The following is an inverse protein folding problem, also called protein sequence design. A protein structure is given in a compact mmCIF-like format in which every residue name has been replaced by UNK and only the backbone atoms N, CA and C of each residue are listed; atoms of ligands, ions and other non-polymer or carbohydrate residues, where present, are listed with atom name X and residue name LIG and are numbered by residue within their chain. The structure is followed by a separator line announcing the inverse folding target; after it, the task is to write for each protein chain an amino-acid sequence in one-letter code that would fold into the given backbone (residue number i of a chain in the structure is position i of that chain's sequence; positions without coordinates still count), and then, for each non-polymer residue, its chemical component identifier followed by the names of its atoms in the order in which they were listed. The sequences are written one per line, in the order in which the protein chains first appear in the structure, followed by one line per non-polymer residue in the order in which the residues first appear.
data_IF_629436867868
#
_entry.id   IF_629436867868
#
_cell.length_a   1.000
_cell.length_b   1.000
_cell.length_c   1.000
_cell.angle_alpha   90.00
_cell.angle_beta   90.00
_cell.angle_gamma   90.00
#
_symmetry.space_group_name_H-M   'P 1'
#
loop_
_entity.id
_entity.type
_entity.pdbx_description
1 polymer ?
#
# COMPACT_ATOMS: atom_id res chain seq x y z
N UNK A 1 -21.82 -14.61 -14.77
CA UNK A 1 -22.68 -14.78 -14.23
C UNK A 1 -23.40 -13.72 -13.60
N UNK A 2 -24.06 -13.31 -14.04
CA UNK A 2 -24.93 -12.15 -14.30
C UNK A 2 -25.99 -12.12 -12.29
N UNK A 3 -25.76 -12.55 -11.28
CA UNK A 3 -26.19 -12.41 -10.40
C UNK A 3 -26.43 -11.43 -8.78
N UNK A 4 -27.18 -10.57 -9.87
CA UNK A 4 -26.48 -8.58 -9.47
C UNK A 4 -27.01 -8.92 -7.97
N UNK A 5 -28.43 -9.20 -8.00
CA UNK A 5 -28.91 -9.17 -6.30
C UNK A 5 -28.10 -10.12 -5.03
N UNK A 6 -27.41 -11.33 -5.48
CA UNK A 6 -26.43 -11.97 -4.60
C UNK A 6 -25.37 -11.14 -4.52
N UNK A 7 -24.69 -10.39 -5.67
CA UNK A 7 -23.87 -9.69 -5.42
C UNK A 7 -23.76 -8.41 -4.49
N UNK A 8 -25.08 -7.82 -4.51
CA UNK A 8 -25.52 -6.41 -3.76
C UNK A 8 -25.68 -7.23 -1.87
N UNK A 9 -26.55 -8.01 -1.98
CA UNK A 9 -26.50 -9.27 -0.84
C UNK A 9 -25.30 -9.40 0.11
N UNK A 10 -24.31 -9.92 -0.87
CA UNK A 10 -22.81 -10.47 -0.08
C UNK A 10 -22.22 -9.24 0.46
N UNK A 11 -22.21 -8.51 -0.95
CA UNK A 11 -21.02 -6.97 -0.71
C UNK A 11 -21.58 -6.14 0.72
N UNK A 12 -23.09 -5.87 0.63
CA UNK A 12 -23.52 -5.67 2.00
C UNK A 12 -22.94 -6.31 3.57
N UNK A 13 -22.70 -7.60 3.48
CA UNK A 13 -22.33 -8.20 4.56
C UNK A 13 -21.04 -7.26 4.61
N UNK A 14 -20.19 -7.76 3.78
CA UNK A 14 -18.72 -6.91 3.85
C UNK A 14 -18.60 -5.60 4.31
N UNK A 15 -19.62 -4.51 3.74
CA UNK A 15 -19.60 -3.32 4.13
C UNK A 15 -20.37 -3.14 5.45
N UNK A 16 -21.37 -3.96 5.76
CA UNK A 16 -21.62 -3.90 7.50
C UNK A 16 -21.23 -4.43 8.51
N UNK A 17 -19.43 -5.63 8.26
CA UNK A 17 -18.87 -5.50 9.26
C UNK A 17 -17.62 -5.01 9.15
N UNK A 18 -16.86 -4.77 8.09
CA UNK A 18 -15.50 -4.22 7.91
C UNK A 18 -15.45 -2.60 7.37
N UNK A 19 -15.00 -1.59 8.33
CA UNK A 19 -15.36 -0.24 8.12
C UNK A 19 -14.22 -0.20 6.58
N UNK A 20 -14.36 1.20 6.04
CA UNK A 20 -13.37 1.38 5.22
C UNK A 20 -12.80 2.63 5.87
N UNK A 21 -11.21 2.85 5.72
CA UNK A 21 -10.61 3.48 6.06
C UNK A 21 -10.80 5.30 6.04
N UNK A 22 -10.92 6.18 6.92
CA UNK A 22 -11.24 7.12 6.83
C UNK A 22 -10.59 8.22 7.07
N UNK A 23 -9.53 8.05 7.71
CA UNK A 23 -8.59 9.39 7.99
C UNK A 23 -7.13 8.68 6.92
N UNK A 24 -6.72 10.49 7.02
CA UNK A 24 -5.26 10.28 6.35
C UNK A 24 -4.07 9.46 6.68
N UNK A 25 -4.04 9.80 8.19
CA UNK A 25 -3.04 8.55 8.76
C UNK A 25 -3.00 6.91 8.47
N UNK A 26 -4.38 6.57 8.74
CA UNK A 26 -4.80 5.63 8.01
C UNK A 26 -4.16 5.07 6.81
N UNK A 27 -4.93 5.90 5.20
CA UNK A 27 -4.83 5.72 4.34
C UNK A 27 -2.84 5.55 4.18
N UNK A 28 -2.46 6.71 4.65
CA UNK A 28 -0.90 6.53 5.00
C UNK A 28 0.06 5.41 5.57
N UNK A 29 -0.58 5.30 6.07
CA UNK A 29 0.36 4.45 6.98
C UNK A 29 0.79 2.76 6.10
N UNK A 30 0.06 2.52 4.85
CA UNK A 30 0.33 1.73 3.71
C UNK A 30 -0.54 -0.16 4.35
N UNK A 31 -0.21 -0.51 3.39
CA UNK A 31 -1.01 -1.53 3.27
C UNK A 31 -0.03 -3.07 3.41
N UNK A 32 0.46 -2.95 4.72
CA UNK A 32 1.25 -4.55 4.92
C UNK A 32 1.25 -5.06 6.31
N UNK A 33 -0.36 -4.94 6.76
CA UNK A 33 -0.65 -5.41 8.19
C UNK A 33 -2.19 -5.80 7.88
N UNK A 34 -2.51 -7.48 7.90
CA UNK A 34 -3.69 -7.94 7.71
C UNK A 34 -4.92 -7.32 9.09
N UNK A 35 -4.19 -6.82 9.93
CA UNK A 35 -5.07 -6.20 11.53
C UNK A 35 -5.73 -4.80 10.91
N UNK A 36 -5.60 -4.06 9.75
CA UNK A 36 -6.10 -3.18 9.13
C UNK A 36 -7.69 -3.49 9.26
N UNK A 37 -8.46 -2.50 9.80
CA UNK A 37 -9.70 -2.56 10.21
C UNK A 37 -10.69 -3.02 8.64
N UNK A 38 -10.01 -2.55 7.48
CA UNK A 38 -10.60 -2.55 6.08
C UNK A 38 -10.55 -3.89 5.61
N UNK A 39 -9.43 -4.70 6.13
CA UNK A 39 -9.02 -6.02 5.48
C UNK A 39 -10.03 -7.13 6.02
N UNK A 40 -10.43 -7.75 4.20
CA UNK A 40 -11.90 -8.81 4.71
C UNK A 40 -10.80 -10.06 4.40
N UNK A 41 -9.75 -9.85 3.93
CA UNK A 41 -9.11 -11.31 3.64
C UNK A 41 -7.44 -10.98 3.22
N UNK A 42 -6.69 -11.55 3.96
CA UNK A 42 -4.92 -11.50 3.75
C UNK A 42 -4.47 -12.96 4.08
N UNK A 43 -3.18 -13.10 4.00
CA UNK A 43 -2.27 -13.83 4.54
C UNK A 43 -0.93 -13.47 5.22
N UNK A 44 -0.95 -13.44 6.53
CA UNK A 44 -0.05 -13.15 7.69
C UNK A 44 1.14 -13.82 7.09
N UNK A 45 2.27 -13.04 6.93
CA UNK A 45 3.38 -13.05 6.53
C UNK A 45 4.46 -13.14 7.67
N UNK A 46 5.52 -14.15 8.19
CA UNK A 46 5.82 -14.32 9.67
C UNK A 46 6.98 -14.80 9.01
N UNK A 47 7.94 -14.47 9.93
CA UNK A 47 9.49 -15.18 9.69
C UNK A 47 9.78 -16.92 8.99
N UNK A 48 8.95 -17.45 9.47
CA UNK A 48 8.61 -18.80 9.35
C UNK A 48 8.23 -19.39 7.71
N UNK A 49 7.57 -18.58 7.58
CA UNK A 49 6.67 -18.78 6.10
C UNK A 49 6.63 -17.48 4.82
N UNK A 50 8.12 -16.35 5.77
CA UNK A 50 8.17 -15.72 4.68
C UNK A 50 9.47 -15.78 3.68
N UNK A 51 9.35 -15.78 1.95
CA UNK A 51 10.38 -15.74 1.47
C UNK A 51 11.26 -14.65 0.66
N UNK A 52 12.62 -15.02 1.57
CA UNK A 52 13.34 -13.99 1.48
C UNK A 52 14.11 -13.49 -0.12
N UNK A 53 13.84 -12.34 -0.51
CA UNK A 53 14.30 -12.11 -2.05
C UNK A 53 13.13 -12.20 -3.10
N UNK A 54 12.03 -13.04 -3.02
CA UNK A 54 11.25 -13.31 -3.40
C UNK A 54 9.85 -12.69 -2.69
N UNK A 55 9.71 -12.43 -2.01
CA UNK A 55 8.34 -11.85 -1.37
C UNK A 55 7.99 -10.21 -2.51
N UNK A 56 6.78 -10.05 -2.24
CA UNK A 56 6.38 -9.11 -2.74
C UNK A 56 7.44 -6.97 -2.23
N UNK A 57 7.71 -7.42 -0.81
CA UNK A 57 8.19 -6.28 -0.20
C UNK A 57 9.77 -6.16 -0.65
N UNK A 58 10.51 -7.19 -1.14
CA UNK A 58 11.88 -7.32 -1.40
C UNK A 58 11.84 -6.94 -2.77
N UNK A 59 10.68 -6.98 -3.87
CA UNK A 59 10.63 -6.77 -4.66
C UNK A 59 10.61 -4.90 -4.85
N UNK A 60 10.05 -4.47 -4.09
CA UNK A 60 9.30 -2.46 -4.15
C UNK A 60 10.05 -1.98 -3.15
N UNK A 61 10.56 -2.48 -1.79
CA UNK A 61 11.18 -1.97 -1.16
C UNK A 61 12.62 -1.45 -0.75
N UNK A 62 13.04 -0.47 -1.26
CA UNK A 62 14.13 -0.48 -1.37
C UNK A 62 15.60 -0.23 -0.62
N UNK A 63 14.60 0.07 0.72
CA UNK A 63 15.58 0.11 1.87
C UNK A 63 15.54 -0.83 2.36
N UNK A 64 14.99 -2.58 2.52
CA UNK A 64 15.52 -3.92 2.72
C UNK A 64 16.88 -4.24 2.06
N UNK A 65 17.48 -5.18 2.37
CA UNK A 65 18.37 -6.67 1.24
C UNK A 65 17.91 -6.86 0.06
N UNK A 66 16.53 -6.42 0.06
CA UNK A 66 16.12 -8.01 -1.26
C UNK A 66 15.92 -7.15 -2.52
N UNK A 67 15.86 -7.28 -3.55
CA UNK A 67 16.19 -7.37 -5.05
C UNK A 67 16.10 -5.61 -5.12
N UNK A 68 15.13 -4.76 -4.53
CA UNK A 68 15.10 -3.25 -4.62
C UNK A 68 16.19 -2.61 -4.04
N UNK A 69 16.37 -3.56 -2.77
CA UNK A 69 17.50 -2.65 -1.80
C UNK A 69 19.15 -2.82 -2.50
N UNK A 70 19.13 -3.88 -3.01
CA UNK A 70 20.33 -3.97 -4.08
C UNK A 70 20.83 -3.23 -5.36
N UNK A 71 19.75 -2.22 -6.02
CA UNK A 71 19.67 -1.87 -7.07
C UNK A 71 18.64 -2.06 -8.10
N UNK A 72 17.76 -3.10 -8.00
CA UNK A 72 16.64 -3.72 -9.13
C UNK A 72 15.62 -2.87 -8.74
N UNK A 73 15.77 -1.52 -8.75
CA UNK A 73 14.69 -0.60 -8.58
C UNK A 73 13.70 -0.53 -9.73
N UNK A 74 11.88 -0.68 -8.75
CA UNK A 74 10.44 -0.43 -9.83
C UNK A 74 9.97 0.87 -8.98
N UNK A 75 9.71 1.91 -10.13
CA UNK A 75 9.27 3.20 -9.71
C UNK A 75 7.66 3.21 -10.46
N UNK A 76 6.48 3.80 -10.08
CA UNK A 76 5.59 4.00 -10.92
C UNK A 76 5.63 4.95 -12.23
N UNK A 77 4.86 4.63 -13.31
CA UNK A 77 5.05 5.26 -14.16
C UNK A 77 4.96 6.95 -14.09
N UNK A 78 5.92 7.49 -14.74
CA UNK A 78 5.81 8.89 -14.86
C UNK A 78 4.27 9.71 -14.56
N UNK A 79 4.04 9.36 -16.03
CA UNK A 79 2.93 9.91 -16.77
C UNK A 79 1.53 9.35 -15.85
N UNK A 80 1.81 8.49 -15.01
CA UNK A 80 0.17 8.34 -14.27
C UNK A 80 0.43 9.03 -12.93
N UNK A 81 1.58 9.30 -12.29
CA UNK A 81 1.74 9.83 -11.16
C UNK A 81 1.31 11.29 -11.55
N UNK A 82 1.21 12.11 -12.58
CA UNK A 82 1.22 13.02 -12.66
C UNK A 82 -0.14 13.66 -13.27
N UNK A 83 -1.18 12.43 -13.04
CA UNK A 83 -2.67 12.61 -13.53
C UNK A 83 -2.88 12.46 -12.21
N UNK A 84 -2.34 12.62 -11.31
CA UNK A 84 -3.30 12.26 -9.82
C UNK A 84 -3.34 13.71 -9.29
N UNK A 85 -4.18 14.28 -8.84
CA UNK A 85 -4.65 15.65 -8.26
C UNK A 85 -3.62 16.23 -7.50
N UNK A 86 -3.15 17.13 -7.08
CA UNK A 86 -2.16 17.77 -5.92
C UNK A 86 -3.34 17.34 -4.50
N UNK A 87 -4.45 17.60 -4.77
CA UNK A 87 -5.34 17.43 -3.76
C UNK A 87 -5.64 15.62 -3.37
N UNK A 88 -5.23 14.65 -4.58
CA UNK A 88 -5.01 13.88 -3.88
C UNK A 88 -4.32 12.96 -2.62
N UNK A 89 -4.78 12.85 -1.71
CA UNK A 89 -4.03 12.09 -0.64
C UNK A 89 -3.03 10.97 -1.37
N UNK A 90 -3.30 9.85 -2.25
CA UNK A 90 -2.75 8.80 -2.43
C UNK A 90 -1.61 9.20 -3.05
N UNK A 91 -1.52 10.65 -3.94
CA UNK A 91 0.26 11.07 -4.69
C UNK A 91 1.28 11.16 -3.91
N UNK A 92 0.92 11.10 -2.06
CA UNK A 92 1.72 10.81 -1.07
C UNK A 92 2.32 8.91 -1.08
N UNK A 93 1.96 8.34 -1.46
CA UNK A 93 2.18 7.00 -1.96
C UNK A 93 3.02 6.65 -3.17
N UNK A 94 3.62 7.71 -4.03
CA UNK A 94 4.40 7.90 -5.12
C UNK A 94 5.78 8.84 -5.04
N UNK A 95 5.74 9.49 -3.96
CA UNK A 95 6.84 10.14 -3.67
C UNK A 95 8.32 9.63 -3.84
N UNK A 96 9.16 10.47 -4.06
CA UNK A 96 10.36 10.47 -4.15
C UNK A 96 11.58 11.30 -4.68
N UNK A 97 11.20 11.99 -5.21
CA UNK A 97 12.54 13.06 -5.58
C UNK A 97 12.89 14.09 -4.70
N UNK A 98 13.53 14.24 -3.70
CA UNK A 98 14.14 15.67 -2.97
C UNK A 98 13.94 17.17 -3.49
N UNK A 99 13.90 16.84 -4.74
CA UNK A 99 14.14 17.95 -5.67
C UNK A 99 12.33 18.34 -6.34
N UNK A 100 11.65 17.55 -6.56
CA UNK A 100 9.91 17.67 -6.55
C UNK A 100 9.34 17.66 -5.92
N UNK A 101 9.80 17.61 -4.39
CA UNK A 101 9.30 17.46 -3.31
C UNK A 101 7.37 17.74 -3.46
N UNK A 102 6.78 16.25 -2.87
CA UNK A 102 5.42 16.19 -2.03
C UNK A 102 6.06 17.16 -1.38
N UNK A 103 4.72 18.36 -1.08
CA UNK A 103 4.54 18.80 0.14
C UNK A 103 3.19 17.83 0.81
N UNK A 104 3.70 18.32 2.14
CA UNK A 104 1.99 18.08 2.76
C UNK A 104 0.98 19.31 2.67
N UNK A 105 -0.13 19.26 3.34
CA UNK A 105 -1.30 20.50 3.61
C UNK A 105 -0.68 21.93 4.04
N UNK A 106 0.66 21.37 5.10
CA UNK A 106 1.24 22.57 5.40
C UNK A 106 2.62 23.33 4.69
N UNK A 107 2.88 22.54 3.60
CA UNK A 107 3.91 23.27 2.31
C UNK A 107 5.05 22.61 2.86
N UNK A 108 5.33 21.74 3.93
CA UNK A 108 6.36 21.14 4.29
C UNK A 108 6.67 20.02 3.15
N UNK A 109 7.91 19.28 3.28
CA UNK A 109 8.31 18.17 2.43
C UNK A 109 8.37 17.45 3.07
N UNK A 110 7.31 16.37 2.36
CA UNK A 110 7.17 14.89 3.21
C UNK A 110 8.43 14.28 2.86
N UNK A 111 8.60 14.30 4.39
CA UNK A 111 10.09 13.33 4.00
C UNK A 111 9.75 12.02 4.26
N UNK A 112 9.68 10.78 3.68
CA UNK A 112 9.49 9.89 3.34
C UNK A 112 9.96 9.08 4.48
N UNK A 113 9.79 8.31 4.88
CA UNK A 113 10.88 7.41 5.62
C UNK A 113 12.14 6.63 5.15
N UNK A 114 12.13 6.58 3.80
CA UNK A 114 13.28 6.37 2.94
C UNK A 114 14.47 7.85 2.55
N UNK A 115 13.82 8.81 2.73
CA UNK A 115 14.88 10.20 2.30
C UNK A 115 15.72 10.16 3.34
N UNK A 116 15.23 9.86 4.95
CA UNK A 116 16.02 9.21 5.63
C UNK A 116 16.92 7.91 5.91
N UNK A 117 16.40 7.37 5.67
CA UNK A 117 16.77 5.54 5.81
C UNK A 117 17.49 5.01 4.35
N UNK A 118 16.75 5.31 3.29
CA UNK A 118 17.34 4.24 2.22
C UNK A 118 18.65 5.63 1.67
N UNK A 119 20.05 5.11 1.09
CA UNK A 119 20.94 5.80 0.63
C UNK A 119 20.45 6.18 -0.95
N UNK A 120 19.23 5.15 -1.36
CA UNK A 120 18.91 5.57 -2.72
C UNK A 120 17.68 6.20 -2.72
N UNK A 121 17.43 7.18 -3.21
CA UNK A 121 15.90 7.89 -3.43
C UNK A 121 15.74 7.45 -4.90
N UNK A 122 14.82 6.61 -5.08
CA UNK A 122 14.48 6.38 -6.77
C UNK A 122 12.95 7.26 -6.84
N UNK A 123 13.11 7.76 -7.87
CA UNK A 123 11.95 8.96 -8.14
C UNK A 123 10.40 8.00 -8.58
N UNK A 124 9.39 8.39 -8.30
CA UNK A 124 7.95 7.66 -8.37
C UNK A 124 8.40 6.57 -7.74
N UNK A 125 8.93 6.18 -6.84
CA UNK A 125 9.14 4.47 -6.46
C UNK A 125 7.35 4.50 -5.29
N UNK A 126 6.51 3.66 -5.16
CA UNK A 126 5.74 3.34 -5.00
C UNK A 126 5.89 3.00 -3.17
N UNK A 127 5.71 3.47 -2.12
CA UNK A 127 5.91 3.34 -0.51
C UNK A 127 4.33 2.94 -0.28
N UNK A 128 3.45 2.50 -0.62
CA UNK A 128 2.15 2.25 -0.44
C UNK A 128 2.38 1.10 0.16
N UNK A 129 3.34 0.06 -0.11
CA UNK A 129 3.66 -1.26 0.55
C UNK A 129 4.92 -1.39 0.92
N UNK A 130 4.68 -0.96 1.96
CA UNK A 130 5.82 -0.66 2.87
C UNK A 130 6.79 -2.24 3.82
N UNK A 131 7.27 -2.71 4.20
CA UNK A 131 7.54 -3.87 4.65
C UNK A 131 7.65 -3.34 6.17
N UNK A 132 6.97 -4.42 7.36
CA UNK A 132 7.05 -3.73 8.84
C UNK A 132 8.35 -3.90 9.69
N UNK A 133 9.60 -4.79 8.75
CA UNK A 133 10.66 -5.42 9.51
C UNK A 133 11.64 -4.39 9.53
N UNK A 134 11.35 -3.07 8.84
CA UNK A 134 12.60 -2.27 8.72
C UNK A 134 12.96 -1.48 10.27
N UNK A 135 12.30 -1.08 11.35
CA UNK A 135 13.01 -1.00 12.21
C UNK A 135 13.55 -2.03 13.63
N UNK A 136 13.63 -3.52 12.73
CA UNK A 136 14.41 -4.31 12.65
C UNK A 136 15.63 -4.26 12.30
N UNK A 137 15.65 -3.54 11.19
CA UNK A 137 17.05 -3.48 10.15
C UNK A 137 17.81 -2.29 10.60
N UNK A 138 17.35 -1.01 11.60
CA UNK A 138 17.72 0.28 11.81
C UNK A 138 18.95 -0.35 13.70
N UNK A 139 18.12 -1.63 14.16
CA UNK A 139 18.44 -1.80 15.48
C UNK A 139 19.77 -3.48 14.67
N UNK A 140 20.01 -3.63 13.54
CA UNK A 140 21.06 -4.15 12.97
C UNK A 140 20.63 -5.46 12.78
N UNK A 141 19.24 -6.14 13.05
CA UNK A 141 18.55 -7.41 13.14
C UNK A 141 18.52 -7.24 11.72
N UNK A 142 19.12 -8.37 11.01
CA UNK A 142 18.79 -8.77 9.22
C UNK A 142 17.59 -9.49 9.74
N UNK A 143 16.54 -10.15 10.10
CA UNK A 143 15.82 -10.83 10.51
C UNK A 143 14.42 -10.34 10.07
N UNK A 144 13.24 -10.22 8.98
CA UNK A 144 11.70 -9.44 9.17
C UNK A 144 12.24 -8.21 8.08
N UNK A 145 12.87 -7.55 7.90
CA UNK A 145 12.75 -6.79 7.03
C UNK A 145 12.11 -6.83 5.65
N UNK A 146 11.81 -7.71 5.05
CA UNK A 146 10.98 -8.11 4.11
C UNK A 146 9.53 -8.34 4.32
N UNK A 147 9.29 -8.47 5.41
CA UNK A 147 8.00 -9.23 6.03
C UNK A 147 7.05 -7.96 5.75
N UNK A 148 5.56 -8.60 5.83
CA UNK A 148 4.61 -7.57 5.33
C UNK A 148 3.91 -8.82 4.92
N UNK A 149 2.27 -8.57 5.58
CA UNK A 149 1.06 -8.89 5.03
C UNK A 149 0.88 -8.92 3.77
N UNK A 150 0.27 -10.07 3.16
CA UNK A 150 -0.61 -10.21 1.59
C UNK A 150 -1.72 -9.97 2.17
N UNK A 151 -2.20 -8.71 1.31
CA UNK A 151 -3.72 -8.06 1.42
C UNK A 151 -4.62 -8.65 -0.11
N UNK A 152 -5.74 -9.58 0.12
CA UNK A 152 -6.14 -9.77 -0.92
C UNK A 152 -7.48 -9.08 -1.06
N UNK A 153 -7.96 -9.20 -0.14
CA UNK A 153 -9.48 -7.95 -0.36
C UNK A 153 -9.82 -7.08 1.15
N UNK A 154 -10.23 -6.19 0.63
CA UNK A 154 -10.61 -5.23 1.45
C UNK A 154 -12.11 -4.48 1.49
N UNK A 155 -12.45 -3.83 2.35
CA UNK A 155 -14.08 -3.56 2.36
C UNK A 155 -14.39 -2.80 0.96
N UNK A 156 -13.39 -1.64 0.66
CA UNK A 156 -13.20 -0.97 -0.50
C UNK A 156 -14.21 -1.94 -1.86
N UNK A 157 -13.44 -2.78 -1.94
CA UNK A 157 -13.54 -3.51 -3.24
C UNK A 157 -15.15 -4.09 -3.36
N UNK A 158 -15.68 -4.46 -1.68
CA UNK A 158 -17.19 -4.47 -1.45
C UNK A 158 -17.64 -3.40 -2.24
N UNK A 159 -17.65 -2.20 -1.97
CA UNK A 159 -18.14 -0.95 -2.36
C UNK A 159 -18.43 -1.04 -4.19
N UNK A 160 -17.41 -1.30 -4.59
CA UNK A 160 -17.37 -1.00 -6.01
C UNK A 160 -18.08 -2.45 -6.39
N UNK A 161 -18.15 -3.63 -5.92
CA UNK A 161 -18.80 -4.72 -6.40
C UNK A 161 -20.47 -4.12 -6.33
N UNK A 162 -20.98 -3.69 -5.17
CA UNK A 162 -22.24 -3.12 -4.63
C UNK A 162 -22.39 -2.16 -5.80
N UNK A 163 -21.55 -1.33 -6.47
CA UNK A 163 -22.37 0.34 -7.01
C UNK A 163 -21.83 -0.90 -8.16
N UNK A 164 -21.38 -1.52 -8.76
CA UNK A 164 -21.54 -2.13 -10.26
C UNK A 164 -22.90 -2.94 -10.14
N UNK A 165 -22.94 -3.85 -9.36
CA UNK A 165 -24.60 -4.65 -9.71
C UNK A 165 -25.93 -3.73 -9.58
N UNK A 166 -25.39 -2.97 -8.71
CA UNK A 166 -27.19 -1.37 -8.70
C UNK A 166 -26.26 -0.77 -9.83
N UNK A 167 -26.03 -0.22 -10.34
CA UNK A 167 -25.56 0.32 -12.31
C UNK A 167 -25.92 -1.06 -13.48
N UNK A 168 -25.87 -1.91 -13.15
CA UNK A 168 -26.46 -3.03 -13.62
C UNK A 168 -27.82 -3.51 -13.87
N UNK A 169 -28.51 -3.03 -12.20
CA UNK A 169 -30.12 -3.27 -12.27
C UNK A 169 -30.58 -1.52 -12.60
N UNK A 170 -30.42 -0.74 -12.65
CA UNK A 170 -30.44 0.64 -13.65
C UNK A 170 -31.19 1.18 -12.20
N UNK A 171 -30.61 1.16 -11.34
CA UNK A 171 -31.04 1.28 -9.84
C UNK A 171 -30.05 2.92 -9.51
#
# INVERSE_FOLDING_TARGET
IHEWDEAIKYAQVVIDNFPILQSEDQILQGFSNISLPDVVFGSDVTADNSTTYMSFFSQMDTYGDGYAGIGVWRAAFKPLVGRIADTDIRLQWFCCDRSTGVTDASGNRITLIRDTQSPVAVEYQAVKFIGTGRDNIKAGVFSGWELGDYIYLRSEEAYMIKMEALAHKGS
#
